data_IF_579336113103
#
_entry.id   IF_579336113103
#
_cell.length_a   1.000
_cell.length_b   1.000
_cell.length_c   1.000
_cell.angle_alpha   90.00
_cell.angle_beta   90.00
_cell.angle_gamma   90.00
#
_symmetry.space_group_name_H-M   'P 1'
#
loop_
_entity.id
_entity.type
_entity.pdbx_description
1 polymer ?
#
# COMPACT_ATOMS: atom_id res chain seq x y z
N UNK A 1 -8.87 3.70 -9.69
CA UNK A 1 -8.31 4.75 -9.27
C UNK A 1 -7.26 5.16 -7.60
N UNK A 2 -7.54 3.65 -7.12
CA UNK A 2 -6.50 3.37 -6.15
C UNK A 2 -7.08 4.26 -5.00
N UNK A 3 -8.44 5.04 -4.51
CA UNK A 3 -8.94 5.61 -3.95
C UNK A 3 -9.78 5.05 -2.88
N UNK A 4 -9.20 4.72 -1.60
CA UNK A 4 -10.23 4.36 -0.24
C UNK A 4 -9.90 5.31 0.58
N UNK A 5 -10.66 5.03 2.13
CA UNK A 5 -11.08 5.93 2.96
C UNK A 5 -10.45 4.57 4.25
N UNK A 6 -9.22 5.23 5.45
CA UNK A 6 -9.20 4.39 6.62
C UNK A 6 -9.36 5.26 7.93
N UNK A 7 -10.13 4.08 8.76
CA UNK A 7 -9.87 5.22 10.19
C UNK A 7 -8.20 4.76 10.69
N UNK A 8 -7.75 5.35 11.83
CA UNK A 8 -7.11 4.74 12.68
C UNK A 8 -6.96 4.90 14.23
N UNK A 9 -7.78 3.64 14.51
CA UNK A 9 -8.20 3.67 15.89
C UNK A 9 -7.12 3.46 17.39
N UNK A 10 -5.65 3.90 16.76
CA UNK A 10 -4.83 3.62 17.55
C UNK A 10 -4.17 4.32 17.38
N UNK A 11 -2.71 5.13 18.51
CA UNK A 11 -1.35 5.04 17.98
C UNK A 11 -0.45 3.91 17.21
N UNK A 12 0.40 4.12 16.62
CA UNK A 12 1.12 3.03 16.43
C UNK A 12 1.21 3.28 14.39
N UNK A 13 1.99 2.11 13.88
CA UNK A 13 2.29 1.73 12.82
C UNK A 13 1.17 0.63 12.17
N UNK A 14 1.56 1.49 11.05
CA UNK A 14 0.27 0.83 9.85
C UNK A 14 0.27 0.93 8.42
N UNK A 15 -0.01 0.08 7.89
CA UNK A 15 1.03 -0.36 6.31
C UNK A 15 -0.46 -1.13 5.50
N UNK A 16 -0.36 0.04 4.44
CA UNK A 16 -1.48 -0.90 3.18
C UNK A 16 -0.55 -1.16 2.01
N UNK A 17 -0.76 -2.44 1.54
CA UNK A 17 0.00 -2.97 0.26
C UNK A 17 -1.43 -3.64 -0.95
N UNK A 18 -0.46 -2.74 -2.13
CA UNK A 18 -1.49 -2.76 -3.07
C UNK A 18 -0.43 -3.79 -4.26
N UNK A 19 -0.65 -5.16 -4.19
CA UNK A 19 0.54 -5.84 -4.47
C UNK A 19 -0.78 -6.58 -5.79
N UNK A 20 0.77 -6.64 -6.67
CA UNK A 20 0.33 -7.17 -8.56
C UNK A 20 -0.80 -6.35 -9.12
N UNK A 21 -0.71 -4.90 -8.72
CA UNK A 21 -1.90 -3.90 -8.87
C UNK A 21 -1.74 -3.29 -10.25
N UNK A 22 -0.42 -2.94 -10.61
CA UNK A 22 -0.26 -2.46 -11.83
C UNK A 22 -0.88 -3.39 -12.90
N UNK A 23 -1.40 -2.53 -14.15
CA UNK A 23 -1.35 -3.10 -15.55
C UNK A 23 -0.93 -4.22 -15.96
N UNK A 24 0.09 -4.15 -16.13
CA UNK A 24 1.50 -4.62 -16.52
C UNK A 24 1.55 -6.34 -15.73
N UNK A 25 1.73 -7.34 -16.26
CA UNK A 25 1.59 -8.44 -15.73
C UNK A 25 3.80 -9.53 -16.19
N UNK A 26 4.26 -8.71 -16.93
CA UNK A 26 5.70 -9.35 -17.40
C UNK A 26 6.31 -8.32 -18.02
N UNK A 27 7.16 -8.58 -17.39
CA UNK A 27 8.66 -7.60 -18.30
C UNK A 27 9.46 -8.60 -18.85
N UNK A 28 9.88 -8.89 -20.15
CA UNK A 28 10.76 -9.71 -20.49
C UNK A 28 10.82 -11.30 -20.32
N UNK A 29 9.41 -11.88 -20.76
CA UNK A 29 9.39 -13.57 -20.51
C UNK A 29 9.27 -13.54 -19.51
N UNK A 30 9.52 -12.77 -17.65
CA UNK A 30 8.98 -12.60 -16.54
C UNK A 30 7.82 -11.82 -15.48
N UNK A 31 7.46 -13.12 -14.77
CA UNK A 31 6.26 -12.21 -13.85
C UNK A 31 6.77 -10.92 -13.96
N UNK A 32 5.77 -9.97 -13.47
CA UNK A 32 6.69 -8.82 -13.61
C UNK A 32 5.22 -7.88 -11.84
N UNK A 33 5.81 -7.44 -11.01
CA UNK A 33 5.16 -7.38 -9.45
C UNK A 33 4.96 -5.75 -10.04
N UNK A 34 3.92 -5.21 -9.80
CA UNK A 34 3.74 -3.91 -10.31
C UNK A 34 2.93 -3.11 -8.39
N UNK A 35 3.62 -3.00 -7.75
CA UNK A 35 3.08 -2.87 -6.39
C UNK A 35 3.27 -1.46 -5.78
N UNK A 36 2.19 -1.04 -4.92
CA UNK A 36 2.56 0.04 -4.11
C UNK A 36 2.16 -0.18 -2.93
N UNK A 37 3.33 0.27 -1.72
CA UNK A 37 3.10 0.31 -0.58
C UNK A 37 3.10 1.56 0.32
N UNK A 38 2.02 1.80 1.53
CA UNK A 38 2.15 3.14 2.35
C UNK A 38 2.34 2.61 3.27
N UNK A 39 3.27 3.18 3.74
CA UNK A 39 3.57 3.21 5.40
C UNK A 39 2.82 4.47 6.18
N UNK A 40 2.46 4.29 7.52
CA UNK A 40 2.06 5.12 8.32
C UNK A 40 2.43 5.15 9.56
N UNK A 41 3.20 6.38 10.47
CA UNK A 41 3.47 6.21 11.56
C UNK A 41 2.80 7.50 12.09
N UNK A 42 1.79 6.97 13.35
CA UNK A 42 0.78 7.38 14.17
C UNK A 42 0.81 7.88 15.22
N UNK A 43 1.04 9.02 16.03
CA UNK A 43 1.34 9.42 17.08
C UNK A 43 0.13 9.41 18.10
N UNK A 44 0.02 9.61 19.09
CA UNK A 44 -1.17 10.14 19.98
C UNK A 44 -1.03 11.34 19.41
N UNK A 45 -2.46 12.12 20.07
CA UNK A 45 -2.38 13.66 19.94
C UNK A 45 -2.46 13.88 21.44
N UNK A 46 -1.17 15.56 21.16
CA UNK A 46 -0.36 15.72 22.86
C UNK A 46 -1.37 17.18 23.32
#
# INVERSE_FOLDING_TARGET
NGVFTFGIPRPGIWGFACLGSGPDKEHKGKELSQDAVLWINVTAFE
#
